data_IF_245893257328
#
_entry.id   IF_245893257328
#
_cell.length_a   1.000
_cell.length_b   1.000
_cell.length_c   1.000
_cell.angle_alpha   90.00
_cell.angle_beta   90.00
_cell.angle_gamma   90.00
#
_symmetry.space_group_name_H-M   'P 1'
#
loop_
_entity.id
_entity.type
_entity.pdbx_description
1 polymer ?
#
# COMPACT_ATOMS: atom_id res chain seq x y z
N UNK A 1 -11.34 -36.39 19.79
CA UNK A 1 -11.58 -36.33 17.86
C UNK A 1 -12.39 -35.80 17.42
N UNK A 2 -11.67 -34.69 16.78
CA UNK A 2 -12.51 -33.72 15.73
C UNK A 2 -12.98 -34.41 14.68
N UNK A 3 -14.00 -34.54 14.15
CA UNK A 3 -15.14 -35.73 13.30
C UNK A 3 -15.15 -34.56 12.16
N UNK A 4 -14.72 -33.16 12.47
CA UNK A 4 -15.14 -32.03 11.39
C UNK A 4 -13.83 -31.94 10.64
N UNK A 5 -12.72 -32.43 11.17
CA UNK A 5 -11.16 -31.86 10.26
C UNK A 5 -10.77 -32.49 9.19
N UNK A 6 -11.44 -33.93 8.91
CA UNK A 6 -11.28 -34.87 7.55
C UNK A 6 -11.85 -33.92 6.44
N UNK A 7 -13.56 -33.76 6.82
CA UNK A 7 -14.13 -33.40 4.91
C UNK A 7 -13.15 -31.81 4.70
N UNK A 8 -12.81 -31.28 5.84
CA UNK A 8 -12.41 -29.56 5.33
C UNK A 8 -10.79 -30.13 4.66
N UNK A 9 -9.86 -30.85 5.07
CA UNK A 9 -8.46 -31.11 4.53
C UNK A 9 -8.68 -31.42 2.71
N UNK A 10 -9.83 -32.83 2.97
CA UNK A 10 -10.01 -33.29 1.52
C UNK A 10 -10.78 -31.91 0.28
N UNK A 11 -11.70 -31.20 1.16
CA UNK A 11 -12.14 -30.51 -0.03
C UNK A 11 -11.05 -29.44 -0.11
N UNK A 12 -10.36 -29.25 0.70
CA UNK A 12 -9.20 -27.97 0.15
C UNK A 12 -8.40 -29.01 -0.45
N UNK A 13 -7.64 -30.20 -0.63
CA UNK A 13 -7.17 -30.75 -1.75
C UNK A 13 -7.74 -30.95 -2.80
N UNK A 14 -9.25 -30.81 -2.78
CA UNK A 14 -9.95 -30.80 -4.37
C UNK A 14 -9.40 -29.71 -4.68
N UNK A 15 -10.15 -28.64 -3.76
CA UNK A 15 -9.99 -27.49 -4.40
C UNK A 15 -8.64 -26.74 -5.11
N UNK A 16 -7.51 -27.01 -4.57
CA UNK A 16 -6.13 -26.98 -4.91
C UNK A 16 -5.70 -27.53 -6.09
N UNK A 17 -6.83 -28.62 -6.35
CA UNK A 17 -6.54 -29.56 -8.34
C UNK A 17 -6.77 -28.70 -8.85
N UNK A 18 -8.22 -27.93 -8.96
CA UNK A 18 -9.43 -26.84 -9.89
C UNK A 18 -8.47 -25.71 -9.52
N UNK A 19 -7.94 -25.17 -8.20
CA UNK A 19 -8.14 -23.53 -8.37
C UNK A 19 -6.92 -23.86 -7.36
N UNK A 20 -5.39 -24.13 -7.53
CA UNK A 20 -4.37 -23.88 -7.58
C UNK A 20 -4.22 -22.93 -6.52
N UNK A 21 -3.47 -22.55 -5.55
CA UNK A 21 -2.96 -21.42 -5.34
C UNK A 21 -1.61 -20.67 -6.24
N UNK A 22 -1.51 -19.70 -6.52
CA UNK A 22 -0.48 -18.49 -7.14
C UNK A 22 0.06 -17.51 -6.32
N UNK A 23 1.45 -17.55 -6.80
CA UNK A 23 2.02 -16.36 -6.38
C UNK A 23 1.88 -14.96 -6.80
N UNK A 24 1.35 -14.17 -5.46
CA UNK A 24 0.90 -13.18 -5.82
C UNK A 24 1.66 -11.83 -6.68
N UNK A 25 3.08 -12.25 -6.66
CA UNK A 25 4.14 -11.39 -7.37
C UNK A 25 4.60 -11.71 -8.96
N UNK A 26 4.40 -13.35 -8.90
CA UNK A 26 4.89 -14.06 -10.52
C UNK A 26 3.82 -14.87 -11.33
N UNK A 27 2.41 -14.72 -10.47
CA UNK A 27 1.75 -15.79 -10.85
C UNK A 27 2.09 -17.63 -11.53
N UNK A 28 3.25 -17.98 -10.54
CA UNK A 28 3.65 -18.93 -10.53
C UNK A 28 2.33 -20.30 -9.35
N UNK A 29 2.05 -21.58 -10.09
CA UNK A 29 1.69 -22.11 -9.32
C UNK A 29 1.98 -22.52 -7.68
N UNK A 30 1.28 -22.45 -6.89
CA UNK A 30 2.13 -22.58 -5.20
C UNK A 30 1.53 -23.94 -4.97
N UNK A 31 2.04 -25.08 -3.81
CA UNK A 31 1.78 -25.87 -3.31
C UNK A 31 1.19 -24.88 -1.91
N UNK A 32 2.03 -25.83 -0.69
CA UNK A 32 1.65 -25.21 0.69
C UNK A 32 1.91 -23.82 1.13
N UNK A 33 3.16 -23.30 -0.23
CA UNK A 33 3.95 -21.82 0.46
C UNK A 33 2.98 -20.82 0.20
N UNK A 34 3.30 -19.62 0.53
CA UNK A 34 2.89 -18.14 0.59
C UNK A 34 3.63 -17.31 -0.56
N UNK A 35 4.66 -18.09 -1.37
CA UNK A 35 5.14 -17.01 -2.11
C UNK A 35 6.21 -18.43 -2.80
N UNK A 36 6.13 -18.14 -3.93
CA UNK A 36 7.81 -18.76 -4.55
C UNK A 36 8.90 -18.41 -4.29
N UNK A 37 10.39 -19.83 -4.16
CA UNK A 37 11.32 -19.06 -3.83
C UNK A 37 11.53 -17.96 -4.38
N UNK A 38 11.90 -17.75 -5.73
CA UNK A 38 12.47 -17.06 -6.28
C UNK A 38 12.04 -15.46 -6.21
N UNK A 39 10.98 -15.50 -5.78
CA UNK A 39 10.19 -14.24 -5.03
C UNK A 39 10.41 -14.47 -3.90
N UNK A 40 10.15 -15.07 -3.00
CA UNK A 40 10.78 -14.48 -1.45
C UNK A 40 12.21 -14.20 -1.28
N UNK A 41 13.64 -14.35 -2.12
CA UNK A 41 14.27 -14.14 -2.11
C UNK A 41 14.89 -12.90 -3.18
N UNK A 42 13.72 -12.29 -3.45
CA UNK A 42 13.98 -10.79 -4.41
C UNK A 42 13.17 -9.81 -3.36
N UNK A 43 11.90 -10.32 -2.72
CA UNK A 43 10.99 -9.99 -1.58
C UNK A 43 12.20 -9.45 -0.11
N UNK A 44 13.68 -9.72 -0.17
CA UNK A 44 14.67 -9.61 1.07
C UNK A 44 15.33 -8.43 0.39
N UNK A 45 15.48 -9.07 -0.62
CA UNK A 45 16.40 -7.92 -1.16
C UNK A 45 15.67 -6.51 -1.38
N UNK A 46 14.60 -6.46 -1.75
CA UNK A 46 13.43 -5.41 -2.20
C UNK A 46 12.90 -4.79 -1.08
N UNK A 47 13.14 -5.33 0.37
CA UNK A 47 12.61 -4.98 1.78
C UNK A 47 13.67 -3.99 1.80
N UNK A 48 12.52 -2.76 2.46
CA UNK A 48 13.29 -1.36 2.93
C UNK A 48 13.74 -1.79 4.56
N UNK A 49 15.00 -2.09 4.79
CA UNK A 49 15.44 -1.54 6.06
C UNK A 49 16.76 -0.15 6.50
N UNK A 50 16.74 -0.22 7.55
CA UNK A 50 16.40 -0.99 9.05
C UNK A 50 14.84 -0.20 9.23
N UNK A 51 13.93 0.40 8.34
CA UNK A 51 12.61 0.97 8.72
C UNK A 51 11.60 0.64 7.33
N UNK A 52 10.31 0.71 7.30
CA UNK A 52 9.38 1.00 6.57
C UNK A 52 8.86 2.40 6.55
N UNK A 53 9.04 3.33 7.88
CA UNK A 53 8.28 4.92 7.06
C UNK A 53 9.24 5.44 6.10
N UNK A 54 8.75 6.10 5.28
CA UNK A 54 8.81 7.53 4.30
C UNK A 54 9.72 8.37 5.01
N UNK A 55 10.58 8.84 4.62
CA UNK A 55 11.22 9.87 4.70
C UNK A 55 10.52 11.51 3.75
N UNK A 56 10.10 12.46 4.60
CA UNK A 56 9.70 13.37 4.09
C UNK A 56 10.47 14.32 2.93
N UNK A 57 11.90 14.38 3.18
CA UNK A 57 13.08 14.58 2.17
C UNK A 57 12.52 14.06 0.84
N UNK A 58 12.16 12.68 0.64
CA UNK A 58 12.44 11.96 -0.64
C UNK A 58 10.47 11.92 -1.40
N UNK A 59 9.68 12.38 -0.31
CA UNK A 59 8.34 12.65 -0.25
C UNK A 59 7.52 13.40 0.20
N UNK A 60 6.69 14.07 -0.79
CA UNK A 60 5.78 15.19 -0.47
C UNK A 60 4.84 14.32 0.35
N UNK A 61 4.52 14.49 1.66
CA UNK A 61 3.67 13.68 2.53
C UNK A 61 2.46 14.61 3.00
N UNK A 62 2.62 16.02 2.97
CA UNK A 62 1.75 17.31 2.97
C UNK A 62 1.80 17.62 4.77
N UNK A 63 0.77 17.23 5.34
CA UNK A 63 -0.71 16.97 6.54
C UNK A 63 -0.67 16.04 7.03
N UNK A 64 0.34 14.49 6.28
CA UNK A 64 0.01 13.41 6.47
C UNK A 64 0.70 13.23 8.30
N UNK A 65 0.48 12.71 9.32
CA UNK A 65 1.48 12.52 9.96
C UNK A 65 2.66 11.01 10.12
N UNK A 66 2.27 11.00 8.99
CA UNK A 66 3.28 9.92 8.38
C UNK A 66 2.64 9.15 6.93
N UNK A 67 4.15 8.23 6.67
CA UNK A 67 3.59 7.43 5.49
C UNK A 67 4.70 6.11 5.70
N UNK A 68 4.13 5.11 5.35
CA UNK A 68 5.47 3.95 5.62
C UNK A 68 5.22 2.94 4.17
N UNK A 69 5.90 1.95 3.76
CA UNK A 69 6.34 0.80 2.83
C UNK A 69 7.02 0.28 3.16
N UNK A 70 6.72 -1.22 2.52
CA UNK A 70 7.47 -1.90 3.40
C UNK A 70 8.52 -2.50 2.28
N UNK A 71 8.02 -2.26 1.10
CA UNK A 71 9.08 -2.38 -0.12
C UNK A 71 9.51 -1.57 -0.89
N UNK A 72 10.64 -1.23 -1.84
CA UNK A 72 11.14 -1.02 -2.82
C UNK A 72 9.88 -1.14 -3.98
N UNK A 73 9.60 -0.28 -5.33
CA UNK A 73 8.22 -0.40 -6.28
C UNK A 73 9.20 -1.32 -7.40
N UNK A 74 10.09 -2.10 -7.44
CA UNK A 74 10.85 -3.15 -8.08
C UNK A 74 10.74 -4.43 -8.43
N UNK A 75 11.46 -5.28 -9.20
CA UNK A 75 11.03 -6.54 -9.38
C UNK A 75 9.88 -6.79 -9.28
N UNK A 76 9.85 -8.45 -8.37
CA UNK A 76 8.51 -9.21 -8.03
C UNK A 76 7.42 -8.46 -7.67
N UNK A 77 7.92 -7.13 -6.79
CA UNK A 77 7.11 -6.31 -6.13
C UNK A 77 5.97 -5.53 -7.26
N UNK A 78 6.85 -4.79 -8.00
CA UNK A 78 6.10 -4.26 -9.08
C UNK A 78 5.56 -4.92 -9.74
N UNK A 79 5.56 -6.35 -10.35
CA UNK A 79 5.12 -7.37 -11.10
C UNK A 79 3.87 -7.79 -10.41
N UNK A 80 3.91 -8.45 -9.35
CA UNK A 80 2.67 -8.02 -8.53
C UNK A 80 1.86 -7.21 -8.17
N UNK A 81 1.77 -5.93 -8.29
CA UNK A 81 0.91 -4.68 -8.57
C UNK A 81 0.31 -4.60 -9.78
N UNK A 82 1.33 -4.49 -10.80
CA UNK A 82 0.90 -4.49 -12.18
C UNK A 82 0.10 -5.91 -12.07
N UNK A 83 0.09 -6.65 -12.00
CA UNK A 83 -0.43 -8.11 -12.30
C UNK A 83 -1.97 -7.47 -11.60
N UNK A 84 -2.03 -7.17 -10.65
CA UNK A 84 -3.35 -6.96 -9.74
C UNK A 84 -4.20 -5.77 -10.51
N UNK A 85 -3.39 -4.88 -11.12
CA UNK A 85 -3.79 -4.00 -12.09
C UNK A 85 -4.38 -4.30 -13.23
N UNK A 86 -3.82 -5.10 -13.96
CA UNK A 86 -4.06 -5.12 -15.07
C UNK A 86 -4.42 -6.63 -15.96
N UNK A 87 -4.32 -7.19 -14.73
CA UNK A 87 -4.65 -9.28 -15.66
C UNK A 87 -6.08 -9.48 -14.73
N UNK A 88 -6.55 -8.62 -13.96
CA UNK A 88 -7.79 -9.37 -13.69
C UNK A 88 -8.09 -10.22 -12.62
N UNK A 89 -6.57 -9.61 -11.60
CA UNK A 89 -6.46 -10.83 -10.48
C UNK A 89 -6.68 -10.40 -9.13
N UNK A 90 -8.23 -9.73 -9.17
CA UNK A 90 -8.23 -9.37 -7.36
C UNK A 90 -8.07 -9.76 -6.57
N UNK A 91 -8.20 -11.51 -6.83
CA UNK A 91 -7.15 -12.61 -5.42
C UNK A 91 -6.03 -11.70 -4.91
N UNK A 92 -5.12 -11.29 -6.16
CA UNK A 92 -3.63 -11.37 -5.83
C UNK A 92 -3.47 -9.94 -4.75
N UNK A 93 -4.32 -8.66 -5.26
CA UNK A 93 -4.78 -8.05 -4.27
C UNK A 93 -4.86 -8.21 -3.04
N UNK A 94 -5.79 -8.59 -2.54
CA UNK A 94 -6.42 -9.54 -1.31
C UNK A 94 -4.74 -10.18 -0.66
N UNK A 95 -4.24 -11.01 -1.71
CA UNK A 95 -2.51 -11.47 -0.74
C UNK A 95 -1.49 -10.66 -1.17
N UNK A 96 -1.82 -9.67 -1.55
CA UNK A 96 -0.81 -8.79 -1.22
C UNK A 96 -0.62 -7.90 0.06
N UNK A 97 -2.26 -7.38 0.15
CA UNK A 97 -3.10 -6.84 1.84
C UNK A 97 -2.32 -7.53 2.59
N UNK A 98 -2.52 -9.28 2.68
CA UNK A 98 -2.60 -10.26 4.08
C UNK A 98 -0.26 -9.23 4.36
N UNK A 99 0.18 -9.54 2.88
CA UNK A 99 1.72 -9.75 2.92
C UNK A 99 2.13 -7.83 3.69
N UNK A 100 0.91 -7.04 3.48
CA UNK A 100 0.82 -5.48 4.18
C UNK A 100 1.02 -5.85 5.47
N UNK A 101 -0.07 -6.26 6.13
CA UNK A 101 -0.39 -6.55 6.99
C UNK A 101 0.43 -7.16 8.03
N UNK A 102 0.74 -8.36 7.44
CA UNK A 102 2.00 -9.28 8.57
C UNK A 102 3.18 -8.44 8.43
N UNK A 103 3.76 -7.47 7.58
CA UNK A 103 4.56 -6.83 7.69
C UNK A 103 4.85 -5.31 8.53
N UNK A 104 3.42 -4.97 8.20
CA UNK A 104 3.20 -3.54 8.89
C UNK A 104 2.95 -3.41 10.44
N UNK A 105 1.73 -4.75 10.53
CA UNK A 105 1.76 -5.06 11.79
C UNK A 105 1.81 -6.56 12.80
N UNK A 106 2.53 -7.07 12.30
CA UNK A 106 2.89 -8.08 13.14
C UNK A 106 2.03 -9.56 12.36
N UNK A 107 0.66 -9.15 11.95
CA UNK A 107 0.08 -9.82 12.44
C UNK A 107 -0.01 -11.04 11.30
N UNK A 108 0.36 -12.48 11.62
CA UNK A 108 -0.15 -13.26 11.30
C UNK A 108 -1.43 -13.54 11.07
N UNK A 109 -2.21 -13.62 9.95
CA UNK A 109 -3.33 -14.03 9.96
C UNK A 109 -3.79 -15.66 10.26
N UNK A 110 -3.43 -15.91 10.93
CA UNK A 110 -4.57 -17.41 11.01
C UNK A 110 -5.48 -17.24 10.71
N UNK A 111 -6.97 -17.44 9.93
CA UNK A 111 -8.33 -17.80 9.93
C UNK A 111 -8.51 -18.34 11.27
N UNK A 112 -8.46 -18.66 12.07
CA UNK A 112 -8.66 -18.81 13.31
C UNK A 112 -7.95 -18.26 14.77
N UNK A 113 -8.82 -17.47 15.13
CA UNK A 113 -8.84 -17.12 16.86
C UNK A 113 -7.20 -17.17 17.65
N UNK A 114 -6.41 -16.63 16.60
CA UNK A 114 -5.23 -16.29 17.41
C UNK A 114 -5.27 -14.24 17.62
N UNK A 115 -5.38 -14.25 18.58
CA UNK A 115 -4.36 -12.87 18.88
C UNK A 115 -3.34 -12.37 18.25
N UNK A 116 -3.42 -11.03 17.72
CA UNK A 116 -2.12 -10.78 17.03
C UNK A 116 -1.24 -9.87 17.84
N UNK A 117 0.29 -10.18 17.76
CA UNK A 117 1.37 -9.72 18.97
C UNK A 117 1.53 -8.81 17.52
N UNK A 118 1.52 -7.32 17.88
CA UNK A 118 1.81 -6.98 16.75
C UNK A 118 3.71 -6.47 17.40
N UNK A 119 4.45 -6.39 16.52
CA UNK A 119 5.65 -6.01 16.38
C UNK A 119 5.15 -4.98 15.46
N UNK A 120 4.77 -3.63 16.07
CA UNK A 120 4.82 -2.17 15.53
C UNK A 120 5.97 -2.18 14.73
N UNK A 121 5.49 -1.39 13.62
CA UNK A 121 6.47 -0.52 12.44
C UNK A 121 6.60 0.78 13.59
N UNK A 122 7.85 1.16 13.92
CA UNK A 122 8.45 2.35 14.90
C UNK A 122 7.74 3.53 14.83
N UNK A 123 6.76 4.06 15.48
CA UNK A 123 5.82 5.31 14.98
C UNK A 123 4.80 5.14 14.31
N UNK A 124 4.17 3.77 14.10
CA UNK A 124 3.07 3.69 13.82
C UNK A 124 2.17 3.30 15.26
N UNK A 125 1.35 4.33 15.44
CA UNK A 125 0.22 3.86 16.45
C UNK A 125 -0.64 2.79 16.43
N UNK A 126 -0.98 2.42 16.97
CA UNK A 126 -2.17 0.92 17.09
C UNK A 126 -3.44 1.66 17.06
N UNK A 127 -3.66 3.03 17.38
CA UNK A 127 -4.94 3.94 18.01
C UNK A 127 -5.44 4.69 16.26
N UNK A 128 -5.66 3.52 15.13
CA UNK A 128 -6.88 4.28 13.93
C UNK A 128 -7.72 3.68 14.76
N UNK A 129 -8.80 4.63 14.20
CA UNK A 129 -10.17 4.31 14.20
C UNK A 129 -10.81 3.72 12.85
N UNK A 130 -10.14 3.86 11.83
CA UNK A 130 -10.72 3.65 10.76
C UNK A 130 -9.75 2.94 9.60
N UNK A 131 -9.81 2.18 8.62
CA UNK A 131 -9.28 2.53 7.13
C UNK A 131 -10.08 2.98 5.83
N UNK A 132 -9.22 3.80 5.40
CA UNK A 132 -9.47 4.73 4.15
C UNK A 132 -8.81 4.20 2.78
N UNK A 133 -9.04 3.30 1.63
CA UNK A 133 -9.04 2.99 0.87
C UNK A 133 -8.48 4.20 -0.20
N UNK A 134 -7.51 4.47 -0.85
CA UNK A 134 -7.46 5.55 -1.82
C UNK A 134 -8.18 5.39 -2.79
N UNK A 135 -9.24 6.23 -3.75
CA UNK A 135 -9.90 5.67 -4.78
C UNK A 135 -9.12 5.49 -6.16
N UNK A 136 -9.72 4.40 -6.52
CA UNK A 136 -8.98 3.78 -7.62
C UNK A 136 -9.15 5.16 -8.55
N UNK A 137 -8.07 5.17 -9.73
CA UNK A 137 -7.99 6.10 -10.95
C UNK A 137 -8.81 6.69 -12.51
N UNK A 138 -9.39 4.80 -12.26
CA UNK A 138 -9.94 4.40 -14.10
C UNK A 138 -11.22 3.68 -13.27
N UNK A 139 -12.20 3.46 -14.47
CA UNK A 139 -13.62 2.89 -14.52
C UNK A 139 -12.95 2.01 -14.93
N UNK A 140 -12.11 1.07 -15.38
CA UNK A 140 -11.82 0.12 -16.51
C UNK A 140 -11.85 -1.52 -15.74
N UNK A 141 -11.55 -1.41 -14.40
CA UNK A 141 -11.16 -2.82 -13.81
C UNK A 141 -12.38 -3.90 -13.12
N UNK A 142 -13.66 -2.48 -12.88
CA UNK A 142 -14.14 -3.14 -12.06
C UNK A 142 -13.96 -3.39 -10.50
N UNK A 143 -12.73 -3.00 -9.89
CA UNK A 143 -12.29 -3.03 -8.54
C UNK A 143 -11.63 -1.77 -8.19
N UNK A 144 -11.51 -1.87 -6.88
CA UNK A 144 -10.22 -0.85 -6.21
C UNK A 144 -9.37 -2.08 -5.98
N UNK A 145 -7.82 -1.92 -6.50
CA UNK A 145 -7.23 -2.86 -5.08
C UNK A 145 -6.58 -2.11 -4.14
N UNK A 146 -6.45 -1.22 -3.80
CA UNK A 146 -6.10 -0.23 -2.51
C UNK A 146 -7.06 -1.05 -1.41
N UNK A 147 -8.85 -0.32 -2.33
CA UNK A 147 -9.94 -1.35 -1.13
C UNK A 147 -9.68 -3.03 -0.88
N UNK A 148 -8.91 -4.32 -1.83
CA UNK A 148 -8.96 -5.15 -1.65
C UNK A 148 -7.91 -4.99 -0.91
N UNK A 149 -6.52 -4.48 -0.74
CA UNK A 149 -5.35 -4.48 0.13
C UNK A 149 -5.99 -4.47 1.29
N UNK A 150 -6.89 -3.49 1.57
CA UNK A 150 -7.31 -2.94 3.12
C UNK A 150 -8.25 -4.41 3.40
N UNK A 151 -8.75 -4.81 3.00
CA UNK A 151 -9.50 -5.53 4.07
C UNK A 151 -8.97 -7.15 4.74
N UNK A 152 -7.67 -7.45 4.55
CA UNK A 152 -6.84 -8.22 5.49
C UNK A 152 -6.36 -6.84 6.44
N UNK A 153 -6.02 -6.09 6.18
CA UNK A 153 -5.66 -5.08 7.33
C UNK A 153 -6.81 -4.90 8.18
N UNK A 154 -7.79 -4.56 7.70
CA UNK A 154 -9.26 -3.93 8.82
C UNK A 154 -9.72 -5.20 9.27
N UNK A 155 -9.79 -6.49 9.30
CA UNK A 155 -9.59 -7.60 9.95
C UNK A 155 -8.34 -7.63 10.91
N UNK A 156 -6.96 -7.81 10.27
CA UNK A 156 -5.70 -7.81 11.62
C UNK A 156 -5.94 -6.46 12.39
N UNK A 157 -6.37 -5.39 12.37
CA UNK A 157 -6.44 -4.57 13.31
C UNK A 157 -7.72 -4.58 13.86
N UNK A 158 -8.90 -4.80 13.60
CA UNK A 158 -10.16 -4.98 14.04
C UNK A 158 -10.48 -4.14 13.97
N UNK A 159 -10.44 -3.24 13.06
CA UNK A 159 -11.42 -1.58 12.23
C UNK A 159 -11.66 -1.62 11.54
N UNK A 160 -12.93 -0.91 11.45
CA UNK A 160 -13.68 -0.83 10.20
C UNK A 160 -12.88 0.28 8.85
N UNK A 161 -13.23 -0.66 8.19
CA UNK A 161 -12.87 -0.61 6.48
C UNK A 161 -14.37 0.59 6.11
N UNK A 162 -13.70 1.46 5.49
CA UNK A 162 -14.63 2.73 4.49
C UNK A 162 -14.41 2.68 3.84
N UNK A 163 -14.68 2.14 2.08
CA UNK A 163 -14.20 1.63 1.00
C UNK A 163 -15.05 3.27 0.23
N UNK A 164 -15.95 3.84 0.68
CA UNK A 164 -16.50 4.93 0.24
C UNK A 164 -16.38 6.47 0.59
N UNK A 165 -15.47 6.32 1.91
CA UNK A 165 -15.22 7.27 2.57
C UNK A 165 -14.87 8.79 1.75
N UNK A 166 -13.78 7.94 0.95
CA UNK A 166 -13.01 8.99 -0.17
C UNK A 166 -13.61 8.89 -1.29
N UNK A 167 -13.83 9.66 -2.15
CA UNK A 167 -14.45 10.24 -3.71
C UNK A 167 -13.45 10.57 -4.46
N UNK A 168 -13.46 10.72 -5.89
CA UNK A 168 -12.75 11.13 -6.78
C UNK A 168 -13.45 12.26 -7.23
N UNK A 169 -13.15 13.57 -7.12
CA UNK A 169 -13.76 14.85 -8.01
C UNK A 169 -13.94 14.54 -9.32
N UNK A 170 -14.89 15.00 -9.91
CA UNK A 170 -14.64 15.15 -11.45
C UNK A 170 -13.69 15.86 -12.32
N UNK A 171 -12.14 15.85 -11.97
CA UNK A 171 -11.64 17.21 -11.80
C UNK A 171 -10.71 17.13 -13.50
N UNK A 172 -10.31 17.76 -13.51
CA UNK A 172 -9.74 17.84 -15.44
C UNK A 172 -8.61 16.78 -15.56
N UNK A 173 -8.60 16.45 -17.01
CA UNK A 173 -7.74 15.15 -17.19
C UNK A 173 -6.48 15.41 -17.34
N UNK A 174 -5.71 14.01 -16.64
CA UNK A 174 -4.35 14.13 -16.55
C UNK A 174 -3.69 14.26 -17.84
N UNK A 175 -2.72 15.34 -18.15
CA UNK A 175 -1.55 15.71 -19.01
C UNK A 175 -0.53 14.58 -18.63
N UNK A 176 -0.16 13.32 -19.18
CA UNK A 176 1.53 12.79 -18.97
C UNK A 176 2.26 13.99 -19.15
N UNK A 177 3.06 14.19 -18.22
CA UNK A 177 4.23 14.80 -18.60
C UNK A 177 4.51 15.67 -18.41
N UNK A 178 3.65 16.33 -16.95
CA UNK A 178 4.16 17.59 -16.30
C UNK A 178 4.81 17.37 -15.16
N UNK A 179 5.85 18.38 -14.85
CA UNK A 179 6.48 18.79 -13.88
C UNK A 179 5.80 18.59 -12.35
N UNK A 180 6.70 18.29 -11.22
CA UNK A 180 6.15 18.00 -10.20
C UNK A 180 5.12 18.73 -9.40
N UNK A 181 5.70 20.01 -9.48
CA UNK A 181 4.65 21.34 -8.73
C UNK A 181 3.29 21.42 -9.68
N UNK A 182 3.40 21.02 -11.06
CA UNK A 182 1.90 20.90 -11.54
C UNK A 182 1.05 19.74 -11.19
N UNK A 183 2.03 18.93 -10.80
CA UNK A 183 1.25 17.60 -10.31
C UNK A 183 0.43 17.34 -9.44
N UNK A 184 1.45 18.48 -8.13
CA UNK A 184 0.69 18.84 -7.02
C UNK A 184 -0.62 19.83 -6.99
N UNK A 185 -0.41 20.98 -8.01
CA UNK A 185 -1.66 21.45 -8.02
C UNK A 185 -2.42 20.97 -9.03
N UNK A 186 -2.67 19.97 -9.76
CA UNK A 186 -3.88 18.81 -10.71
C UNK A 186 -4.23 18.11 -9.96
N UNK A 187 -3.54 17.58 -8.32
CA UNK A 187 -4.22 16.91 -7.10
C UNK A 187 -5.00 17.19 -6.07
N UNK A 188 -4.79 18.84 -6.03
CA UNK A 188 -5.31 19.61 -5.07
C UNK A 188 -7.21 19.83 -5.60
N UNK A 189 -7.87 19.44 -4.63
CA UNK A 189 -9.27 19.67 -4.59
C UNK A 189 -9.84 18.09 -5.77
N UNK A 190 -8.60 16.57 -6.26
CA UNK A 190 -9.18 16.24 -6.79
C UNK A 190 -9.84 14.91 -6.40
N UNK A 191 -9.94 15.30 -4.55
CA UNK A 191 -10.85 14.08 -4.21
C UNK A 191 -11.67 14.60 -2.83
N UNK A 192 -12.80 14.20 -2.44
CA UNK A 192 -13.70 14.70 -1.58
C UNK A 192 -14.69 13.91 -0.57
N UNK A 193 -14.94 13.72 0.47
CA UNK A 193 -15.29 12.79 1.42
C UNK A 193 -16.72 13.31 1.14
N UNK A 194 -17.75 12.40 0.93
CA UNK A 194 -19.25 12.32 0.68
C UNK A 194 -19.80 12.54 1.52
N UNK A 195 -19.53 11.80 2.65
CA UNK A 195 -19.87 11.29 4.00
C UNK A 195 -19.00 12.14 4.78
N UNK A 196 -19.39 12.86 6.01
CA UNK A 196 -17.85 13.57 6.74
C UNK A 196 -18.29 12.34 8.08
N UNK A 197 -19.34 11.96 8.58
CA UNK A 197 -19.74 11.44 9.97
C UNK A 197 -19.06 9.70 9.82
N UNK A 198 -18.54 9.45 8.60
CA UNK A 198 -17.12 8.34 8.57
C UNK A 198 -16.42 8.83 9.13
N UNK A 199 -15.54 9.80 9.20
CA UNK A 199 -14.11 10.46 9.15
C UNK A 199 -14.10 11.26 10.36
N UNK A 200 -15.14 12.38 11.03
CA UNK A 200 -14.67 13.27 11.41
C UNK A 200 -14.58 12.37 13.17
N UNK A 201 -13.58 13.35 13.69
CA UNK A 201 -12.50 12.95 15.15
C UNK A 201 -12.16 11.42 14.73
N UNK A 202 -11.70 11.30 13.77
CA UNK A 202 -10.79 10.20 14.01
C UNK A 202 -9.83 9.64 13.14
N UNK A 203 -8.85 9.01 13.37
CA UNK A 203 -7.94 8.89 13.18
C UNK A 203 -7.74 7.43 12.23
N UNK A 204 -7.08 8.67 11.05
CA UNK A 204 -7.40 7.59 9.69
C UNK A 204 -6.52 6.69 8.92
N UNK A 205 -5.95 5.62 8.57
CA UNK A 205 -5.26 4.76 8.44
C UNK A 205 -6.05 5.01 6.59
N UNK A 206 -4.91 5.60 5.86
CA UNK A 206 -5.19 5.65 4.47
C UNK A 206 -4.27 4.52 4.06
N UNK A 207 -4.79 3.70 2.95
CA UNK A 207 -3.91 2.39 2.20
C UNK A 207 -4.63 2.88 1.04
N UNK A 208 -2.67 2.82 -0.19
CA UNK A 208 -2.49 2.75 -1.12
C UNK A 208 -1.66 1.67 -1.72
N UNK A 209 -1.68 1.18 -2.88
CA UNK A 209 -0.85 0.19 -3.55
C UNK A 209 0.49 0.43 -4.18
N UNK A 210 1.07 1.77 -4.22
CA UNK A 210 2.03 2.42 -4.29
C UNK A 210 2.21 4.24 -3.94
N UNK A 211 3.00 3.90 -2.95
CA UNK A 211 3.19 5.92 -2.75
C UNK A 211 4.73 6.27 -4.03
N UNK A 212 4.36 6.97 -4.53
CA UNK A 212 6.03 7.33 -5.32
C UNK A 212 6.32 9.04 -4.68
N UNK A 213 5.44 9.66 -5.29
CA UNK A 213 5.94 11.09 -4.98
C UNK A 213 5.14 11.64 -3.67
N UNK A 214 4.12 10.73 -3.50
CA UNK A 214 3.07 11.09 -1.99
C UNK A 214 2.14 12.23 -2.30
N UNK A 215 2.07 12.32 -3.57
CA UNK A 215 1.13 13.85 -4.07
C UNK A 215 -0.04 13.29 -3.65
N UNK A 216 -0.71 11.71 -4.00
CA UNK A 216 -1.66 11.56 -3.81
C UNK A 216 -2.28 11.25 -2.74
N UNK A 217 -1.18 10.55 -1.88
CA UNK A 217 -1.54 10.27 -0.56
C UNK A 217 -1.97 12.11 0.06
N UNK A 218 -1.07 12.66 -0.03
CA UNK A 218 -1.59 14.01 0.69
C UNK A 218 -2.57 14.40 0.20
N UNK A 219 -2.99 14.41 -1.11
CA UNK A 219 -4.41 15.14 -1.44
C UNK A 219 -5.60 14.15 -0.69
N UNK A 220 -5.70 12.95 -0.97
CA UNK A 220 -6.54 12.56 0.24
C UNK A 220 -6.55 12.76 1.37
N UNK A 221 -5.55 12.94 2.24
CA UNK A 221 -5.28 13.56 3.25
C UNK A 221 -5.67 15.25 3.71
N UNK A 222 -5.36 15.94 2.71
CA UNK A 222 -6.16 17.42 2.64
C UNK A 222 -7.64 16.95 2.76
N UNK A 223 -8.43 16.16 2.31
CA UNK A 223 -9.95 15.80 2.07
C UNK A 223 -10.59 15.30 2.71
N UNK A 224 -9.71 14.50 3.62
CA UNK A 224 -10.24 13.92 5.19
C UNK A 224 -9.44 14.88 6.02
N UNK A 225 -8.96 15.68 6.10
CA UNK A 225 -8.54 17.06 7.20
C UNK A 225 -9.75 17.61 7.52
N UNK A 226 -9.70 18.13 5.87
CA UNK A 226 -11.41 18.54 5.50
C UNK A 226 -12.61 18.47 5.59
N UNK A 227 -12.93 17.59 5.95
CA UNK A 227 -13.82 16.48 6.55
C UNK A 227 -13.79 16.30 8.21
N UNK A 228 -12.92 16.90 8.77
CA UNK A 228 -12.88 16.64 10.56
C UNK A 228 -12.04 15.28 10.90
N UNK A 229 -11.38 14.87 9.68
CA UNK A 229 -10.51 13.53 10.39
C UNK A 229 -9.97 14.57 11.67
N UNK A 230 -9.09 13.60 12.49
CA UNK A 230 -7.98 13.95 13.76
C UNK A 230 -6.69 13.81 12.92
N UNK A 231 -6.54 12.79 12.80
CA UNK A 231 -5.51 12.50 11.82
C UNK A 231 -5.22 11.17 10.68
N UNK A 232 -4.11 11.43 9.68
CA UNK A 232 -4.20 10.47 8.49
C UNK A 232 -2.70 10.04 8.59
N UNK A 233 -2.48 8.42 8.35
CA UNK A 233 -0.81 8.01 8.48
C UNK A 233 -1.58 7.53 7.03
N UNK A 234 -0.60 7.68 6.15
CA UNK A 234 -1.17 6.53 4.84
C UNK A 234 0.25 4.95 4.82
N UNK A 235 -0.83 3.92 4.21
CA UNK A 235 0.05 3.23 4.11
C UNK A 235 0.23 2.50 2.86
N UNK A 236 1.11 1.70 2.04
CA UNK A 236 1.18 1.10 0.68
C UNK A 236 2.05 0.02 0.81
N UNK A 237 2.33 -0.66 -0.24
CA UNK A 237 3.02 -2.30 -0.30
C UNK A 237 4.27 -1.91 -1.06
N UNK A 238 4.57 -0.80 -1.56
CA UNK A 238 5.70 -0.36 -2.27
C UNK A 238 5.59 1.01 -1.78
N UNK A 239 7.08 1.61 -2.58
CA UNK A 239 7.42 3.33 -2.67
C UNK A 239 8.17 3.11 -3.89
N UNK A 240 8.72 3.91 -4.28
CA UNK A 240 9.74 4.23 -5.36
C UNK A 240 10.69 5.68 -4.45
N UNK A 241 11.76 5.09 -4.01
CA UNK A 241 13.08 5.72 -3.68
C UNK A 241 13.20 6.65 -4.86
N UNK A 242 13.64 8.14 -4.57
CA UNK A 242 14.21 9.02 -5.33
C UNK A 242 15.34 8.60 -4.50
N UNK A 243 16.61 8.91 -5.15
CA UNK A 243 17.97 9.08 -5.25
C UNK A 243 17.75 10.57 -5.32
N UNK A 244 17.63 11.33 -4.06
CA UNK A 244 17.99 12.84 -4.27
C UNK A 244 19.40 12.89 -4.42
N UNK A 245 19.44 13.46 -5.79
CA UNK A 245 20.60 13.83 -6.34
C UNK A 245 22.23 13.61 -5.73
N UNK A 246 23.51 12.75 -6.81
CA UNK A 246 24.40 12.63 -6.25
C UNK A 246 25.00 13.71 -5.57
N UNK A 247 25.80 13.42 -4.36
CA UNK A 247 26.11 14.97 -3.70
C UNK A 247 26.84 15.55 -4.43
N UNK A 248 26.74 16.75 -4.50
CA UNK A 248 27.75 17.62 -5.06
C UNK A 248 29.20 18.02 -4.15
N UNK A 249 30.08 16.75 -4.11
CA UNK A 249 31.02 16.68 -4.13
C UNK A 249 31.79 16.09 -5.32
N UNK A 250 32.36 17.37 -5.40
CA UNK A 250 33.26 16.89 -6.81
C UNK A 250 33.93 19.02 -6.67
N UNK A 251 35.03 19.29 -6.26
CA UNK A 251 35.38 20.40 -5.85
C UNK A 251 35.47 20.68 -7.10
N UNK A 252 35.13 22.13 -8.22
CA UNK A 252 35.50 22.35 -9.11
C UNK A 252 37.03 22.65 -9.17
N UNK A 253 37.46 21.76 -10.02
CA UNK A 253 38.91 21.98 -10.48
C UNK A 253 39.09 23.48 -11.22
N UNK A 254 40.00 24.49 -10.43
CA UNK A 254 40.08 25.82 -11.01
C UNK A 254 40.76 25.46 -11.86
N UNK A 255 40.58 25.47 -13.19
CA UNK A 255 41.99 25.31 -14.17
C UNK A 255 42.57 26.73 -14.08
N UNK A 256 43.92 26.91 -13.44
CA UNK A 256 44.94 27.92 -13.62
C UNK A 256 44.85 28.24 -15.40
N UNK A 257 44.88 29.50 -15.34
CA UNK A 257 45.63 29.75 -17.09
C UNK A 257 46.87 29.32 -16.79
N UNK A 258 47.61 28.86 -17.81
CA UNK A 258 49.35 28.46 -17.86
C UNK A 258 49.23 30.08 -18.69
N UNK A 259 50.62 30.93 -18.21
CA UNK A 259 51.24 31.79 -19.01
C UNK A 259 52.54 31.40 -19.58
#
# INVERSE_FOLDING_TARGET
MDYYSVPRRILRGARQLVYPRRCPFCDRVLGSVPVCPDCAAELEELRRKPGMRLDASQHYLGELTGAAAPFRYEGCVRRGILHTKYHAAPWAAVELGLWLAKLAFGSEMHMAGAEPVPELVEGMSLGYDCIVPVPASGRARGYNVPQLMAVPLARALGIPLYPKALGRTRAKRHQAGLPFEQRLANVAGAFRVPDTELVEGRKVLLVDDVITTGATAAACTQALLAAGAESVFAIALATVEFEMFPARDQPLQENEPDF
#
